data_IF_412684368735
#
_entry.id   IF_412684368735
#
_cell.length_a   1.000
_cell.length_b   1.000
_cell.length_c   1.000
_cell.angle_alpha   90.00
_cell.angle_beta   90.00
_cell.angle_gamma   90.00
#
_symmetry.space_group_name_H-M   'P 1'
#
loop_
_entity.id
_entity.type
_entity.pdbx_description
1 polymer ?
#
# COMPACT_ATOMS: atom_id res chain seq x y z
N UNK A 1 -24.76 -73.52 -41.24
CA UNK A 1 -25.99 -73.08 -40.90
C UNK A 1 -27.09 -73.26 -39.61
N UNK A 2 -26.29 -72.48 -38.83
CA UNK A 2 -27.45 -73.06 -37.28
C UNK A 2 -27.44 -71.70 -36.72
N UNK A 3 -28.92 -72.02 -36.11
CA UNK A 3 -29.31 -70.62 -35.76
C UNK A 3 -28.46 -70.16 -34.49
N UNK A 4 -28.24 -69.44 -34.19
CA UNK A 4 -27.91 -68.45 -32.57
C UNK A 4 -29.35 -67.45 -32.18
N UNK A 5 -29.79 -67.79 -30.92
CA UNK A 5 -31.32 -67.59 -30.53
C UNK A 5 -30.77 -66.74 -29.74
N UNK A 6 -32.02 -65.49 -29.40
CA UNK A 6 -31.89 -64.14 -28.65
C UNK A 6 -32.02 -64.88 -27.57
N UNK A 7 -31.68 -64.03 -26.26
CA UNK A 7 -32.01 -64.34 -24.85
C UNK A 7 -31.84 -62.37 -24.74
N UNK A 8 -33.12 -62.20 -24.27
CA UNK A 8 -33.92 -61.06 -23.37
C UNK A 8 -33.03 -60.74 -21.91
N UNK A 9 -32.51 -60.26 -21.26
CA UNK A 9 -32.13 -59.47 -20.00
C UNK A 9 -32.07 -58.01 -20.03
N UNK A 10 -33.46 -57.77 -19.44
CA UNK A 10 -33.86 -56.74 -18.72
C UNK A 10 -32.72 -56.25 -18.08
N UNK A 11 -31.99 -54.78 -17.83
CA UNK A 11 -31.51 -54.01 -16.99
C UNK A 11 -31.89 -52.70 -17.35
N UNK A 12 -32.62 -52.45 -16.51
CA UNK A 12 -32.67 -50.80 -15.46
C UNK A 12 -31.67 -49.65 -16.63
N UNK A 13 -32.67 -48.67 -16.58
CA UNK A 13 -32.62 -46.79 -16.12
C UNK A 13 -30.86 -46.62 -15.57
N UNK A 14 -30.47 -45.67 -16.17
CA UNK A 14 -30.56 -44.69 -15.47
C UNK A 14 -30.05 -43.49 -16.58
N UNK A 15 -30.64 -42.66 -16.80
CA UNK A 15 -30.16 -41.53 -17.83
C UNK A 15 -29.52 -40.64 -16.54
N UNK A 16 -28.26 -40.91 -16.56
CA UNK A 16 -27.52 -39.48 -15.50
C UNK A 16 -26.89 -38.17 -16.48
N UNK A 17 -27.69 -37.08 -16.52
CA UNK A 17 -27.46 -36.19 -17.09
C UNK A 17 -26.90 -35.26 -15.67
N UNK A 18 -25.62 -35.31 -15.53
CA UNK A 18 -24.80 -34.24 -14.75
C UNK A 18 -24.79 -32.54 -15.15
N UNK A 19 -26.12 -32.24 -14.85
CA UNK A 19 -26.68 -30.64 -14.26
C UNK A 19 -26.06 -30.64 -13.20
N UNK A 20 -24.38 -30.09 -12.90
CA UNK A 20 -24.21 -29.66 -11.54
C UNK A 20 -24.42 -28.21 -11.03
N UNK A 21 -25.69 -28.54 -10.57
CA UNK A 21 -26.60 -27.61 -9.84
C UNK A 21 -26.05 -27.65 -8.42
N UNK A 22 -24.49 -27.06 -8.15
CA UNK A 22 -24.35 -26.47 -6.66
C UNK A 22 -25.74 -25.70 -6.26
N UNK A 23 -26.98 -25.99 -5.40
CA UNK A 23 -27.71 -24.86 -4.80
C UNK A 23 -26.73 -24.16 -4.01
N UNK A 24 -25.88 -23.12 -4.15
CA UNK A 24 -25.08 -22.38 -3.35
C UNK A 24 -26.44 -21.53 -2.86
N UNK A 25 -26.86 -21.66 -1.16
CA UNK A 25 -27.37 -20.77 -0.43
C UNK A 25 -26.96 -19.06 -0.61
N UNK A 26 -27.26 -18.63 -1.31
CA UNK A 26 -27.30 -17.08 -1.45
C UNK A 26 -27.66 -17.06 0.13
N UNK A 27 -27.40 -17.28 0.94
CA UNK A 27 -27.57 -16.23 1.99
C UNK A 27 -26.67 -14.91 1.57
N UNK A 28 -28.07 -14.01 1.45
CA UNK A 28 -28.57 -12.75 1.33
C UNK A 28 -27.21 -12.12 2.67
N UNK A 29 -26.19 -11.86 2.71
CA UNK A 29 -25.29 -10.86 3.52
C UNK A 29 -26.14 -9.64 3.21
N UNK A 30 -26.92 -9.55 4.32
CA UNK A 30 -27.89 -7.83 4.98
C UNK A 30 -26.25 -7.40 5.11
N UNK A 31 -26.25 -6.24 5.02
CA UNK A 31 -24.86 -5.45 4.95
C UNK A 31 -24.74 -4.92 6.38
N UNK A 32 -24.20 -5.58 7.17
CA UNK A 32 -23.81 -5.40 8.72
C UNK A 32 -22.56 -4.59 8.29
N UNK A 33 -22.48 -2.91 8.52
CA UNK A 33 -21.18 -1.75 8.45
C UNK A 33 -20.34 -2.42 9.43
N UNK A 34 -19.27 -3.82 8.99
CA UNK A 34 -18.26 -3.95 9.09
C UNK A 34 -17.30 -2.75 9.32
N UNK A 35 -17.24 -2.28 10.52
CA UNK A 35 -15.80 -1.04 10.68
C UNK A 35 -14.94 -1.83 10.39
N UNK A 36 -14.18 -2.08 9.72
CA UNK A 36 -12.67 -2.85 9.90
C UNK A 36 -11.66 -2.12 10.33
N UNK A 37 -11.72 -2.29 11.99
CA UNK A 37 -10.87 -1.83 12.58
C UNK A 37 -9.17 -2.21 12.31
N UNK A 38 -8.50 -0.91 11.21
CA UNK A 38 -7.23 -1.70 10.90
C UNK A 38 -6.41 -0.92 11.98
N UNK A 39 -5.51 -1.80 11.89
CA UNK A 39 -4.69 -1.95 13.42
C UNK A 39 -3.69 -0.29 13.27
N UNK A 40 -3.25 0.59 14.26
CA UNK A 40 -2.28 1.25 14.23
C UNK A 40 -1.45 1.14 13.47
N UNK A 41 -0.50 2.04 12.78
CA UNK A 41 0.68 1.75 12.62
C UNK A 41 2.21 2.01 13.31
N UNK A 42 3.16 0.83 13.39
CA UNK A 42 4.30 1.00 14.76
C UNK A 42 5.25 1.45 13.87
N UNK A 43 5.89 2.44 14.53
CA UNK A 43 7.13 3.39 13.70
C UNK A 43 8.20 2.55 14.31
N UNK A 44 9.00 2.70 13.55
CA UNK A 44 10.64 2.55 14.03
C UNK A 44 11.37 3.68 14.68
N UNK A 45 12.33 3.53 15.54
CA UNK A 45 12.98 5.40 15.80
C UNK A 45 13.74 5.64 14.72
N UNK A 46 14.18 5.26 13.54
CA UNK A 46 14.57 6.05 12.64
C UNK A 46 13.69 6.73 12.18
N UNK A 47 12.45 6.31 11.53
CA UNK A 47 11.13 7.02 11.04
C UNK A 47 10.75 7.82 12.28
N UNK A 48 10.18 8.05 12.72
CA UNK A 48 10.47 9.14 13.93
C UNK A 48 10.98 10.20 13.98
N UNK A 49 12.59 10.13 14.02
CA UNK A 49 13.64 10.63 13.72
C UNK A 49 13.79 11.49 12.52
N UNK A 50 13.40 10.40 11.22
CA UNK A 50 13.47 11.49 10.19
C UNK A 50 12.27 12.52 10.02
N UNK A 51 10.90 12.02 10.69
CA UNK A 51 9.72 12.73 11.33
C UNK A 51 10.29 14.00 11.48
N UNK A 52 10.54 14.48 13.28
CA UNK A 52 11.55 14.91 13.65
C UNK A 52 12.45 16.22 13.31
N UNK A 53 13.26 15.61 12.35
CA UNK A 53 14.09 16.34 11.77
C UNK A 53 13.48 16.89 10.54
N UNK A 54 12.35 16.42 9.46
CA UNK A 54 11.33 16.99 8.83
C UNK A 54 11.27 17.96 9.54
N UNK A 55 10.09 18.06 10.61
CA UNK A 55 9.47 18.79 11.40
C UNK A 55 10.22 20.19 12.05
N UNK A 56 11.54 19.72 12.64
CA UNK A 56 12.43 20.86 12.76
C UNK A 56 13.09 21.89 11.53
N UNK A 57 13.25 21.52 10.57
CA UNK A 57 13.12 22.09 9.22
C UNK A 57 12.01 23.24 8.60
N UNK A 58 10.72 21.96 8.71
CA UNK A 58 9.64 22.69 8.47
C UNK A 58 9.64 24.02 9.26
N UNK A 59 9.70 24.16 10.87
CA UNK A 59 9.57 25.12 11.57
C UNK A 59 10.63 26.07 11.53
N UNK A 60 11.67 26.06 10.62
CA UNK A 60 12.70 26.73 10.82
C UNK A 60 12.30 27.23 9.40
N UNK A 61 11.77 27.02 8.52
CA UNK A 61 11.27 27.94 7.00
C UNK A 61 9.81 28.25 7.33
N UNK A 62 9.25 28.33 8.82
CA UNK A 62 8.14 29.11 9.16
C UNK A 62 6.85 28.01 9.00
N UNK A 63 6.96 27.06 8.30
CA UNK A 63 5.78 25.98 8.77
C UNK A 63 5.51 25.59 9.69
N UNK A 64 4.39 25.19 10.02
CA UNK A 64 3.75 23.84 10.82
C UNK A 64 4.47 22.53 10.57
N UNK A 65 4.20 21.85 12.03
CA UNK A 65 4.49 20.10 12.33
C UNK A 65 3.66 19.63 11.39
N UNK A 66 4.10 18.42 10.67
CA UNK A 66 3.35 17.75 10.14
C UNK A 66 2.81 16.77 11.00
N UNK A 67 1.42 15.63 11.00
CA UNK A 67 1.25 15.26 11.82
C UNK A 67 1.25 13.60 10.99
N UNK A 68 1.23 12.40 12.04
CA UNK A 68 1.78 11.26 11.36
C UNK A 68 -0.29 10.81 10.81
N UNK A 69 0.21 10.00 9.77
CA UNK A 69 -0.86 9.56 8.90
C UNK A 69 -0.77 8.31 8.51
N UNK A 70 -1.85 7.41 9.71
CA UNK A 70 -1.17 5.95 9.13
C UNK A 70 -1.53 5.46 7.45
N UNK A 71 -2.27 5.72 7.17
CA UNK A 71 -2.72 5.52 4.97
C UNK A 71 -1.53 5.34 4.58
N UNK A 72 -1.11 7.03 4.95
CA UNK A 72 0.21 7.49 4.00
C UNK A 72 1.49 6.77 4.34
N UNK A 73 1.40 6.41 5.76
CA UNK A 73 2.70 5.19 6.10
C UNK A 73 2.12 3.91 5.21
N UNK A 74 1.13 3.51 5.22
CA UNK A 74 0.61 2.26 4.34
C UNK A 74 1.09 2.11 3.02
N UNK A 75 0.59 3.55 2.67
CA UNK A 75 1.06 3.65 1.24
C UNK A 75 2.42 3.87 0.70
N UNK A 76 3.48 4.26 1.65
CA UNK A 76 4.56 3.95 1.49
C UNK A 76 5.34 2.91 1.87
N UNK A 77 4.98 1.70 2.52
CA UNK A 77 5.19 0.93 2.91
C UNK A 77 5.35 0.27 1.80
N UNK A 78 4.26 0.39 0.98
CA UNK A 78 3.67 -0.21 -0.06
C UNK A 78 4.54 0.01 -1.38
N UNK A 79 4.97 1.08 -2.09
CA UNK A 79 5.52 1.17 -2.38
C UNK A 79 7.51 1.38 -1.99
N UNK A 80 7.96 1.52 -0.74
CA UNK A 80 8.78 0.64 -0.63
C UNK A 80 9.06 -0.78 -1.01
N UNK A 81 8.01 -1.44 -0.61
CA UNK A 81 8.09 -2.98 -1.37
C UNK A 81 8.51 -3.14 -2.86
N UNK A 82 7.35 -2.65 -3.51
CA UNK A 82 7.40 -2.50 -5.04
C UNK A 82 8.84 -1.72 -5.38
N UNK A 83 9.27 -0.73 -4.36
CA UNK A 83 10.89 -0.60 -5.10
C UNK A 83 12.04 -1.27 -4.80
N UNK A 84 11.84 -2.32 -3.91
CA UNK A 84 12.51 -3.46 -3.25
C UNK A 84 12.75 -4.53 -4.27
N UNK A 85 11.07 -5.01 -4.47
CA UNK A 85 10.58 -6.03 -5.82
C UNK A 85 11.66 -5.82 -6.92
N UNK A 86 11.48 -4.78 -7.23
CA UNK A 86 12.21 -4.40 -8.60
C UNK A 86 13.40 -3.96 -8.82
N UNK A 87 14.16 -3.92 -7.32
CA UNK A 87 15.29 -3.24 -7.40
C UNK A 87 15.73 -1.88 -8.19
N UNK A 88 14.78 -1.27 -8.24
CA UNK A 88 14.41 0.03 -8.77
C UNK A 88 14.23 1.07 -7.85
N UNK A 89 14.78 2.51 -7.78
CA UNK A 89 13.95 3.76 -6.90
C UNK A 89 13.45 4.58 -7.69
N UNK A 90 12.19 5.00 -7.65
CA UNK A 90 11.26 5.00 -8.54
C UNK A 90 10.42 5.63 -7.75
N UNK A 91 9.37 6.36 -8.70
CA UNK A 91 8.10 7.03 -8.71
C UNK A 91 6.91 6.43 -9.05
N UNK A 92 6.90 5.41 -9.48
CA UNK A 92 5.73 4.36 -9.98
C UNK A 92 4.89 4.28 -9.20
N UNK A 93 3.80 4.03 -10.39
CA UNK A 93 2.45 4.32 -8.98
C UNK A 93 2.07 4.98 -8.36
N UNK A 94 2.58 6.43 -8.39
CA UNK A 94 2.12 7.51 -7.52
C UNK A 94 0.84 8.21 -7.89
N UNK A 95 0.71 8.04 -9.05
CA UNK A 95 -1.14 8.51 -9.62
C UNK A 95 -2.04 7.04 -8.38
N UNK A 96 -1.86 6.16 -8.48
CA UNK A 96 -3.11 5.37 -7.32
C UNK A 96 -2.66 5.44 -6.26
N UNK A 97 -1.00 5.78 -5.50
CA UNK A 97 -1.78 6.32 -4.20
C UNK A 97 -1.97 7.49 -3.97
N UNK A 98 -2.30 8.27 -4.70
CA UNK A 98 -2.47 9.76 -5.27
C UNK A 98 -4.04 9.35 -4.74
N UNK A 99 -4.27 8.72 -5.44
CA UNK A 99 -5.90 8.22 -5.79
C UNK A 99 -6.38 7.53 -4.14
N UNK A 100 -5.60 6.61 -3.66
CA UNK A 100 -6.09 6.13 -2.33
C UNK A 100 -6.33 7.13 -1.52
N UNK A 101 -4.85 8.10 -1.14
CA UNK A 101 -5.43 8.93 -0.11
C UNK A 101 -6.59 10.11 -0.14
N UNK A 102 -6.90 10.45 -1.39
CA UNK A 102 -8.10 11.32 -1.93
C UNK A 102 -8.73 10.13 -1.44
N UNK A 103 -9.20 9.34 -1.52
CA UNK A 103 -10.70 8.10 -1.16
C UNK A 103 -10.67 8.19 0.04
N UNK A 104 -9.69 7.72 0.60
CA UNK A 104 -9.29 7.50 2.12
C UNK A 104 -9.36 8.67 3.20
N UNK A 105 -8.47 9.47 2.79
CA UNK A 105 -8.24 10.70 3.61
C UNK A 105 -8.80 11.76 3.80
N UNK A 106 -9.48 12.19 1.80
CA UNK A 106 -9.71 13.52 1.65
C UNK A 106 -8.58 14.16 1.90
N UNK A 107 -7.45 13.38 0.86
CA UNK A 107 -6.86 14.29 0.52
C UNK A 107 -6.74 15.33 -0.63
N UNK A 108 -6.50 16.96 -0.06
CA UNK A 108 -6.30 17.99 -1.89
C UNK A 108 -4.96 18.01 -2.32
N UNK A 109 -4.11 17.22 -1.84
CA UNK A 109 -2.38 17.69 -2.07
C UNK A 109 -1.98 16.83 -1.66
N UNK A 110 -1.17 15.68 -2.47
CA UNK A 110 0.09 14.54 -1.93
C UNK A 110 1.02 14.71 -2.52
N UNK A 111 2.22 14.84 -2.15
CA UNK A 111 3.94 15.22 -2.55
C UNK A 111 4.61 14.00 -2.22
N UNK A 112 5.81 13.32 -2.68
CA UNK A 112 6.57 12.57 -2.58
C UNK A 112 7.62 12.63 -2.59
N UNK A 113 8.66 11.81 -1.50
CA UNK A 113 10.27 12.24 -1.55
C UNK A 113 10.74 10.61 -1.59
N UNK A 114 11.68 9.85 -2.01
CA UNK A 114 12.30 8.68 -1.91
C UNK A 114 13.39 8.95 -1.98
N UNK A 115 14.14 7.85 -1.16
CA UNK A 115 15.78 7.94 -1.32
C UNK A 115 16.41 6.24 -0.85
N UNK A 116 17.41 6.38 -0.98
CA UNK A 116 18.39 4.53 -0.81
C UNK A 116 19.41 4.88 -0.19
N UNK A 117 19.60 4.10 0.46
CA UNK A 117 21.53 3.72 0.91
C UNK A 117 21.91 4.56 2.18
N UNK A 118 20.96 5.95 2.53
CA UNK A 118 21.10 5.70 3.79
C UNK A 118 20.86 5.24 5.17
N UNK A 119 21.91 5.76 6.10
CA UNK A 119 22.12 4.84 7.24
C UNK A 119 21.74 6.08 8.28
N UNK A 120 21.51 6.99 8.07
CA UNK A 120 20.99 7.95 9.36
C UNK A 120 19.93 8.67 8.81
N UNK A 121 18.64 9.43 9.49
CA UNK A 121 17.93 10.23 9.45
C UNK A 121 18.61 11.36 9.19
N UNK A 122 19.51 11.88 9.87
CA UNK A 122 20.26 13.70 9.43
C UNK A 122 21.05 13.29 8.14
N UNK A 123 21.49 12.33 7.20
CA UNK A 123 21.53 11.79 6.25
C UNK A 123 20.90 12.03 5.23
N UNK A 124 19.64 11.46 5.30
CA UNK A 124 18.72 11.47 4.56
C UNK A 124 18.22 12.67 4.49
N UNK A 125 17.51 13.61 5.46
CA UNK A 125 17.30 14.71 5.52
C UNK A 125 17.93 15.82 5.06
N UNK A 126 19.49 15.60 5.22
CA UNK A 126 20.43 16.79 4.56
C UNK A 126 20.37 16.43 3.55
N UNK A 127 19.86 15.55 2.54
CA UNK A 127 20.26 15.22 1.42
C UNK A 127 18.80 15.47 0.68
N UNK A 128 17.92 15.44 1.10
CA UNK A 128 16.37 16.18 0.81
C UNK A 128 16.24 17.55 0.55
N UNK A 129 16.95 17.84 1.94
CA UNK A 129 16.98 19.71 2.11
C UNK A 129 18.01 20.39 0.68
N UNK A 130 19.02 19.71 0.41
CA UNK A 130 19.84 20.01 -0.89
C UNK A 130 19.07 20.14 -2.11
N UNK A 131 18.63 19.10 -2.44
CA UNK A 131 17.54 18.93 -3.41
C UNK A 131 16.28 19.94 -3.58
N UNK A 132 16.33 20.46 -4.92
CA UNK A 132 15.21 21.28 -4.79
C UNK A 132 14.02 20.87 -4.75
N UNK A 133 13.51 20.41 -5.54
CA UNK A 133 11.99 19.38 -5.66
C UNK A 133 12.18 18.79 -4.15
N UNK A 134 12.85 18.02 -3.72
CA UNK A 134 12.39 17.42 -2.51
C UNK A 134 12.24 18.14 -1.13
N UNK A 135 12.74 19.37 -1.47
CA UNK A 135 13.38 20.49 -0.60
C UNK A 135 11.67 21.16 -0.68
N UNK A 136 11.29 21.49 -1.51
CA UNK A 136 9.67 22.10 -1.80
C UNK A 136 8.43 20.91 -1.11
N UNK A 137 8.68 20.05 -1.77
CA UNK A 137 7.90 18.64 -0.61
C UNK A 137 7.65 18.98 0.81
N UNK A 138 8.78 19.02 1.19
CA UNK A 138 9.13 18.91 2.62
C UNK A 138 8.55 20.67 3.57
N UNK A 139 8.66 21.19 2.57
CA UNK A 139 8.19 22.67 2.85
C UNK A 139 6.65 23.06 2.01
N UNK A 140 6.22 22.46 1.20
CA UNK A 140 4.79 22.55 1.16
C UNK A 140 3.78 22.76 2.26
N UNK A 141 2.60 23.41 1.47
CA UNK A 141 1.09 23.41 2.35
C UNK A 141 0.64 21.77 2.62
N UNK A 142 1.10 21.22 3.22
CA UNK A 142 0.89 20.01 4.08
C UNK A 142 0.62 19.95 5.83
N UNK A 143 -0.23 19.27 5.90
CA UNK A 143 -0.72 19.05 7.34
C UNK A 143 -0.35 17.94 7.86
N UNK A 144 0.17 16.50 7.32
CA UNK A 144 0.15 15.17 7.27
C UNK A 144 1.55 14.54 6.98
N UNK A 145 1.90 13.48 7.29
CA UNK A 145 3.04 12.67 6.68
C UNK A 145 2.62 11.29 6.91
N UNK A 146 3.06 10.48 5.97
CA UNK A 146 3.54 9.24 6.10
C UNK A 146 5.16 9.04 6.00
N UNK A 147 5.45 7.72 6.80
CA UNK A 147 6.43 7.73 6.26
C UNK A 147 6.63 5.59 6.52
N UNK A 148 7.64 5.12 5.30
CA UNK A 148 8.08 3.85 5.33
C UNK A 148 9.49 3.99 5.14
N UNK A 149 10.43 3.66 6.33
CA UNK A 149 11.79 2.97 5.46
C UNK A 149 11.88 1.51 6.12
N UNK A 150 12.62 0.77 4.77
CA UNK A 150 12.50 -0.90 4.49
C UNK A 150 13.94 -1.36 4.35
N UNK A 151 14.37 -2.11 4.65
CA UNK A 151 15.66 -2.90 4.22
C UNK A 151 15.46 -3.64 2.94
N UNK A 152 16.09 -3.55 1.93
CA UNK A 152 16.19 -4.20 0.58
C UNK A 152 17.26 -5.64 1.03
N UNK A 153 17.07 -6.22 -0.30
CA UNK A 153 17.84 -7.75 -0.16
C UNK A 153 19.33 -7.51 -0.17
N UNK A 154 19.79 -6.08 -0.27
CA UNK A 154 21.65 -5.95 -0.87
C UNK A 154 21.70 -4.92 0.84
N UNK A 155 20.96 -5.10 2.09
CA UNK A 155 20.74 -5.18 3.30
C UNK A 155 21.11 -3.25 3.03
N UNK A 156 20.77 -2.58 2.10
CA UNK A 156 20.29 -0.69 2.02
C UNK A 156 18.82 -0.79 2.53
N UNK A 157 19.00 0.64 3.11
CA UNK A 157 17.56 1.13 3.85
C UNK A 157 16.81 1.82 2.46
N UNK A 158 15.47 1.83 2.06
CA UNK A 158 14.70 2.05 1.24
C UNK A 158 14.00 3.26 2.15
N UNK A 159 13.64 4.37 1.54
CA UNK A 159 13.04 5.76 2.22
C UNK A 159 11.75 6.13 1.43
N UNK A 160 10.61 6.03 1.84
CA UNK A 160 9.39 6.54 1.08
C UNK A 160 9.02 7.48 2.18
N UNK A 161 8.66 9.03 1.71
CA UNK A 161 8.20 10.09 2.87
C UNK A 161 6.95 10.75 1.65
N UNK A 162 5.20 10.41 2.11
CA UNK A 162 4.17 11.17 1.64
C UNK A 162 3.95 12.32 2.39
N UNK A 163 3.75 13.29 2.02
CA UNK A 163 3.35 14.48 2.62
C UNK A 163 1.80 15.02 1.63
N UNK A 164 0.79 15.03 2.97
CA UNK A 164 -0.45 15.35 2.68
C UNK A 164 -0.96 16.51 3.42
N UNK A 165 -2.08 17.37 2.10
CA UNK A 165 -2.65 18.50 2.47
C UNK A 165 -4.06 17.81 2.33
N UNK A 166 -4.65 18.35 4.07
CA UNK A 166 -6.55 17.71 4.15
C UNK A 166 -7.29 19.17 3.59
#
# INVERSE_FOLDING_TARGET
>A
MKNLTYSFWLLAFSVLTLTSCSKDNLEEIESANLTVKVAPVSYTTLEMEVLDLVNAYRTQEGQTELLLLDEGSRQAATHNSHMIENDEVCHDNFANRYTALVNTEAAKAVSENVAYGFSTAEGVVNAWIKSEGHRDNMIGDHTHFGISIKEGTDGKLYYTNIFVRK
#
